data_IF_039652550552
#
_entry.id   IF_039652550552
#
_cell.length_a   1.000
_cell.length_b   1.000
_cell.length_c   1.000
_cell.angle_alpha   90.00
_cell.angle_beta   90.00
_cell.angle_gamma   90.00
#
_symmetry.space_group_name_H-M   'P 1'
#
loop_
_entity.id
_entity.type
_entity.pdbx_description
1 polymer ?
#
# COMPACT_ATOMS: atom_id res chain seq x y z
N UNK A 1 -11.97 -4.80 -23.09
CA UNK A 1 -12.76 -5.61 -23.66
C UNK A 1 -11.96 -6.69 -23.94
N UNK A 2 -13.02 -7.64 -24.04
CA UNK A 2 -12.64 -8.98 -24.20
C UNK A 2 -12.99 -9.36 -25.47
N UNK A 3 -11.39 -9.76 -26.02
CA UNK A 3 -11.39 -10.00 -27.29
C UNK A 3 -11.35 -11.66 -27.41
N UNK A 4 -11.92 -12.15 -29.04
CA UNK A 4 -12.29 -13.60 -29.48
C UNK A 4 -12.22 -14.05 -28.43
N UNK A 5 -13.81 -14.32 -28.05
CA UNK A 5 -14.58 -15.65 -27.69
C UNK A 5 -14.18 -16.96 -28.08
N UNK A 6 -13.87 -17.12 -29.37
CA UNK A 6 -13.53 -18.27 -30.44
C UNK A 6 -12.30 -19.20 -29.78
N UNK A 7 -11.50 -18.67 -28.76
CA UNK A 7 -10.25 -19.12 -28.10
C UNK A 7 -9.72 -18.43 -27.24
N UNK A 8 -10.83 -18.81 -25.76
CA UNK A 8 -10.67 -17.72 -24.86
C UNK A 8 -9.14 -18.25 -24.33
N UNK A 9 -8.89 -20.07 -24.06
CA UNK A 9 -7.55 -20.18 -23.72
C UNK A 9 -6.40 -19.68 -24.49
N UNK A 10 -6.52 -19.37 -25.34
CA UNK A 10 -4.98 -18.87 -26.50
C UNK A 10 -5.23 -17.61 -25.60
N UNK A 11 -6.18 -17.06 -25.59
CA UNK A 11 -6.07 -15.35 -25.35
C UNK A 11 -5.48 -14.82 -23.77
N UNK A 12 -5.73 -16.04 -22.88
CA UNK A 12 -5.47 -16.21 -21.42
C UNK A 12 -3.65 -16.67 -21.60
N UNK A 13 -3.36 -17.72 -22.29
CA UNK A 13 -2.33 -18.00 -22.94
C UNK A 13 -0.92 -16.82 -23.16
N UNK A 14 -1.30 -15.95 -24.07
CA UNK A 14 -1.05 -14.77 -24.75
C UNK A 14 -0.99 -13.46 -23.58
N UNK A 15 -2.13 -13.29 -22.97
CA UNK A 15 -2.11 -12.65 -21.64
C UNK A 15 -1.15 -13.00 -20.69
N UNK A 16 -0.65 -14.46 -20.43
CA UNK A 16 0.59 -14.84 -19.26
C UNK A 16 2.18 -14.75 -19.90
N UNK A 17 1.91 -14.78 -21.09
CA UNK A 17 3.44 -14.79 -21.88
C UNK A 17 4.03 -13.05 -21.75
N UNK A 18 2.96 -12.44 -22.35
CA UNK A 18 3.13 -11.12 -22.23
C UNK A 18 3.53 -10.47 -21.02
N UNK A 19 2.12 -11.05 -19.95
CA UNK A 19 2.75 -10.57 -18.58
C UNK A 19 4.10 -10.53 -18.19
N UNK A 20 4.55 -12.18 -18.67
CA UNK A 20 5.80 -12.85 -17.93
C UNK A 20 7.27 -11.80 -18.58
N UNK A 21 6.69 -11.68 -19.63
CA UNK A 21 8.10 -11.50 -20.55
C UNK A 21 8.56 -9.75 -20.28
N UNK A 22 6.68 -9.18 -19.92
CA UNK A 22 7.29 -7.70 -20.02
C UNK A 22 7.98 -7.37 -18.04
N UNK A 23 7.77 -8.37 -17.40
CA UNK A 23 7.77 -8.44 -16.08
C UNK A 23 9.68 -8.64 -16.06
N UNK A 24 10.20 -9.77 -16.60
CA UNK A 24 11.44 -10.48 -16.73
C UNK A 24 12.46 -8.98 -17.20
N UNK A 25 11.78 -8.26 -18.29
CA UNK A 25 12.69 -6.96 -19.27
C UNK A 25 12.58 -5.93 -18.04
N UNK A 26 11.47 -6.08 -17.13
CA UNK A 26 11.70 -5.06 -16.77
C UNK A 26 12.94 -4.57 -15.75
N UNK A 27 13.61 -5.52 -14.80
CA UNK A 27 14.72 -6.12 -14.69
C UNK A 27 16.12 -5.67 -15.06
N UNK A 28 15.92 -5.44 -16.20
CA UNK A 28 17.11 -4.85 -17.07
C UNK A 28 17.24 -3.44 -17.28
N UNK A 29 16.24 -2.97 -17.34
CA UNK A 29 16.32 -1.40 -17.78
C UNK A 29 16.20 -0.62 -15.75
N UNK A 30 16.76 0.67 -16.90
CA UNK A 30 17.26 1.17 -15.03
C UNK A 30 15.65 2.23 -14.87
N UNK A 31 16.14 2.44 -13.16
CA UNK A 31 14.61 2.92 -12.20
C UNK A 31 13.99 3.84 -12.69
N UNK A 32 14.73 4.84 -13.63
CA UNK A 32 13.66 5.91 -14.35
C UNK A 32 12.84 5.34 -15.25
N UNK A 33 13.74 4.78 -16.13
CA UNK A 33 12.71 3.48 -17.41
C UNK A 33 11.63 3.40 -16.55
N UNK A 34 9.85 4.11 -17.20
CA UNK A 34 8.51 3.40 -17.02
C UNK A 34 8.50 1.99 -17.71
N UNK A 35 8.30 1.37 -16.47
CA UNK A 35 8.70 -0.33 -16.77
C UNK A 35 7.19 -1.11 -15.88
N UNK A 36 6.32 -1.79 -16.10
CA UNK A 36 5.14 -2.24 -14.90
C UNK A 36 5.83 -2.58 -13.39
N UNK A 37 6.88 -2.48 -13.41
CA UNK A 37 7.40 -2.81 -11.94
C UNK A 37 7.37 -1.72 -11.17
N UNK A 38 8.40 -0.60 -12.31
CA UNK A 38 8.84 0.82 -11.64
C UNK A 38 7.40 2.03 -12.04
N UNK A 39 6.41 1.66 -11.98
CA UNK A 39 5.06 2.25 -12.09
C UNK A 39 4.45 2.07 -11.31
N UNK A 40 4.11 3.31 -10.09
CA UNK A 40 2.71 2.45 -9.44
C UNK A 40 1.80 2.13 -10.14
N UNK A 41 0.93 1.82 -9.64
CA UNK A 41 -0.39 1.02 -10.15
C UNK A 41 -1.05 2.09 -10.76
N UNK A 42 -2.04 2.08 -11.84
CA UNK A 42 -2.95 2.82 -11.83
C UNK A 42 -4.18 3.05 -11.15
N UNK A 43 -4.39 3.03 -10.00
CA UNK A 43 -5.40 3.02 -8.95
C UNK A 43 -4.44 3.52 -7.84
N UNK A 44 -3.30 3.35 -7.65
CA UNK A 44 -2.47 4.49 -6.69
C UNK A 44 -2.90 5.90 -6.49
N UNK A 45 -3.18 6.21 -5.55
CA UNK A 45 -3.03 8.00 -5.39
C UNK A 45 -2.51 8.45 -4.57
N UNK A 46 -1.48 7.46 -4.44
CA UNK A 46 -0.32 7.82 -3.34
C UNK A 46 -0.83 7.76 -1.84
N UNK A 47 -2.25 7.62 -1.73
CA UNK A 47 -2.50 7.51 0.15
C UNK A 47 -2.74 9.05 0.67
N UNK A 48 -3.23 9.23 1.43
CA UNK A 48 -3.67 10.85 2.31
C UNK A 48 -2.27 10.43 3.53
N UNK A 49 -1.30 11.03 3.34
CA UNK A 49 -0.58 11.33 4.52
C UNK A 49 -0.96 12.86 5.32
N UNK A 50 -1.93 12.51 6.39
CA UNK A 50 -1.95 13.86 7.31
C UNK A 50 -0.64 13.75 8.09
N UNK A 51 0.10 15.16 7.06
CA UNK A 51 1.68 14.99 7.91
C UNK A 51 1.23 15.87 9.34
N UNK A 52 0.65 15.96 10.42
CA UNK A 52 0.18 16.14 11.12
C UNK A 52 1.45 16.60 12.54
N UNK A 53 1.81 18.13 12.07
CA UNK A 53 3.00 18.19 13.32
C UNK A 53 3.12 17.94 14.39
N UNK A 54 3.49 16.99 15.04
CA UNK A 54 3.62 16.21 16.30
C UNK A 54 3.78 14.67 15.78
N UNK A 55 3.08 13.82 14.87
CA UNK A 55 2.86 12.86 14.81
C UNK A 55 3.62 11.97 15.24
N UNK A 56 3.32 10.79 15.86
CA UNK A 56 4.18 9.39 16.07
C UNK A 56 5.00 9.07 14.63
N UNK A 57 5.72 8.69 14.67
CA UNK A 57 6.89 7.90 13.26
C UNK A 57 5.65 6.48 12.90
N UNK A 58 5.55 6.02 13.93
CA UNK A 58 4.34 4.64 13.70
C UNK A 58 3.06 5.37 12.89
N UNK A 59 2.52 6.29 12.93
CA UNK A 59 1.58 7.39 11.80
C UNK A 59 2.00 7.95 10.93
N UNK A 60 3.06 7.90 10.60
CA UNK A 60 3.19 8.83 9.29
C UNK A 60 2.92 8.15 7.77
N UNK A 61 2.51 6.58 8.14
CA UNK A 61 2.23 5.69 6.89
C UNK A 61 1.30 6.35 5.83
N UNK A 62 1.67 6.48 4.42
CA UNK A 62 0.27 6.79 4.00
C UNK A 62 -0.77 5.68 3.74
N UNK A 63 -2.26 5.76 4.42
CA UNK A 63 -2.98 5.44 3.87
C UNK A 63 -3.89 5.58 3.20
N UNK A 64 -5.30 5.12 2.52
CA UNK A 64 -6.42 5.77 2.35
C UNK A 64 -7.56 4.84 2.77
N UNK A 65 -8.23 5.42 3.44
CA UNK A 65 -9.86 4.55 4.36
C UNK A 65 -10.31 4.61 2.81
N UNK A 66 -10.89 3.31 2.81
CA UNK A 66 -11.98 3.29 1.99
C UNK A 66 -13.50 2.86 2.64
N UNK A 67 -14.39 3.49 2.22
CA UNK A 67 -15.94 3.69 2.27
C UNK A 67 -16.47 4.61 3.33
N UNK A 68 -17.46 4.74 4.22
CA UNK A 68 -18.11 5.81 4.66
C UNK A 68 -17.52 5.82 5.71
N UNK A 69 -16.38 7.05 6.39
CA UNK A 69 -15.55 7.59 7.65
C UNK A 69 -16.74 7.94 8.83
N UNK A 70 -16.70 6.64 9.64
CA UNK A 70 -17.68 6.90 10.47
C UNK A 70 -16.81 7.24 12.23
N UNK A 71 -17.14 8.39 12.97
CA UNK A 71 -16.60 8.88 14.19
C UNK A 71 -17.48 7.67 14.80
N UNK A 72 -16.56 6.91 16.24
CA UNK A 72 -16.50 6.18 17.21
C UNK A 72 -15.62 6.27 18.24
N UNK A 73 -16.64 6.22 19.35
CA UNK A 73 -15.38 6.27 20.88
C UNK A 73 -14.48 5.14 20.46
N UNK A 74 -13.06 4.72 20.81
CA UNK A 74 -12.87 3.99 21.37
C UNK A 74 -13.38 3.38 22.70
N UNK A 75 -13.20 2.35 23.19
CA UNK A 75 -13.78 1.33 24.24
C UNK A 75 -12.27 1.46 25.34
N UNK A 76 -12.36 1.50 26.37
CA UNK A 76 -11.81 1.41 27.50
C UNK A 76 -10.22 0.17 26.89
N UNK A 77 -10.93 -0.67 26.37
CA UNK A 77 -9.83 -1.92 25.73
C UNK A 77 -9.00 -1.63 24.89
N UNK A 78 -9.41 -0.98 23.75
CA UNK A 78 -9.26 -0.71 22.73
C UNK A 78 -8.03 0.64 23.19
N UNK A 79 -8.66 1.67 23.74
CA UNK A 79 -7.55 2.86 24.65
C UNK A 79 -6.00 2.09 25.00
N UNK A 80 -6.12 0.86 25.75
CA UNK A 80 -5.52 0.15 26.35
C UNK A 80 -4.22 -0.63 25.16
N UNK A 81 -4.84 -1.26 24.60
CA UNK A 81 -4.47 -1.90 23.03
C UNK A 81 -3.54 -0.96 22.62
N UNK A 82 -3.59 0.23 21.78
CA UNK A 82 -3.51 1.61 21.57
C UNK A 82 -1.99 2.09 22.34
N UNK A 83 -2.41 2.21 23.55
CA UNK A 83 -1.44 2.34 24.28
C UNK A 83 -0.28 1.70 24.57
N UNK A 84 -0.57 0.64 24.58
CA UNK A 84 0.58 -0.45 24.49
C UNK A 84 1.10 -0.80 23.42
N UNK A 85 0.69 -0.49 22.06
CA UNK A 85 1.21 -0.74 21.02
C UNK A 85 1.89 0.12 20.52
N UNK A 86 1.89 1.77 21.01
CA UNK A 86 2.55 2.82 20.95
C UNK A 86 3.82 2.49 21.60
N UNK A 87 3.82 1.93 23.46
CA UNK A 87 4.64 1.83 23.91
C UNK A 87 5.53 0.95 23.46
N UNK A 88 5.35 0.06 22.90
CA UNK A 88 6.31 -1.20 21.88
C UNK A 88 6.83 -1.54 20.98
N UNK A 89 6.25 0.13 20.57
CA UNK A 89 6.48 -0.10 18.48
C UNK A 89 7.23 1.50 17.92
N UNK A 90 7.02 2.61 19.54
CA UNK A 90 7.77 3.86 18.67
C UNK A 90 8.84 4.39 19.67
N UNK A 91 10.31 4.09 19.14
CA UNK A 91 10.93 4.90 19.31
C UNK A 91 11.16 6.16 19.84
N UNK A 92 10.21 6.84 19.91
CA UNK A 92 10.24 8.77 20.49
C UNK A 92 9.48 8.43 21.86
N UNK A 93 8.88 7.05 22.16
CA UNK A 93 8.29 7.23 23.68
C UNK A 93 9.53 6.61 24.84
N UNK A 94 10.45 6.23 24.05
CA UNK A 94 11.77 5.58 24.67
C UNK A 94 12.13 6.87 26.43
N UNK A 95 12.09 8.16 25.52
CA UNK A 95 12.39 8.95 26.66
C UNK A 95 11.87 8.87 28.11
N UNK A 96 10.53 8.34 27.92
CA UNK A 96 9.55 8.83 29.16
C UNK A 96 8.78 7.53 29.00
N UNK A 97 9.82 6.15 29.25
CA UNK A 97 9.72 4.88 29.73
C UNK A 97 10.24 4.47 30.89
N UNK A 98 11.71 5.27 30.92
CA UNK A 98 12.46 5.25 31.86
C UNK A 98 12.27 5.92 33.42
#
# INVERSE_FOLDING_TARGET
MIGNKASVEGSICEAYLMTESTLLFSHYFEPHVMTRNHNVDRNDDGGITEDLEGNLSIFTHPGRLWGETRKRNLSLDEIKAAQTYILLNCEEVEPFVR
#
